data_IF_079313410168
#
_entry.id   IF_079313410168
#
_cell.length_a   1.000
_cell.length_b   1.000
_cell.length_c   1.000
_cell.angle_alpha   90.00
_cell.angle_beta   90.00
_cell.angle_gamma   90.00
#
_symmetry.space_group_name_H-M   'P 1'
#
loop_
_entity.id
_entity.type
_entity.pdbx_description
1 polymer ?
#
# COMPACT_ATOMS: atom_id res chain seq x y z
N UNK A 1 5.72 9.50 50.34
CA UNK A 1 7.08 10.07 49.23
C UNK A 1 6.95 9.75 47.66
N UNK A 2 5.48 10.58 47.22
CA UNK A 2 5.66 10.59 45.71
C UNK A 2 5.14 12.18 45.47
N UNK A 3 5.09 12.90 45.22
CA UNK A 3 5.11 14.17 45.37
C UNK A 3 6.43 15.32 44.53
N UNK A 4 7.61 14.97 44.82
CA UNK A 4 8.48 15.74 44.57
C UNK A 4 9.32 15.37 43.70
N UNK A 5 9.26 14.33 42.81
CA UNK A 5 10.10 14.09 41.54
C UNK A 5 9.58 14.65 40.19
N UNK A 6 8.19 15.44 40.33
CA UNK A 6 7.74 16.33 39.10
C UNK A 6 8.08 17.62 38.80
N UNK A 7 8.62 18.46 40.76
CA UNK A 7 8.69 19.79 39.99
C UNK A 7 10.42 20.23 39.54
N UNK A 8 10.91 19.19 39.71
CA UNK A 8 12.31 19.79 39.55
C UNK A 8 13.04 19.01 38.63
N UNK A 9 12.22 18.44 37.86
CA UNK A 9 12.87 17.90 36.36
C UNK A 9 12.58 18.84 34.73
N UNK A 10 11.82 20.01 35.29
CA UNK A 10 10.79 20.87 34.46
C UNK A 10 11.60 21.97 34.32
N UNK A 11 12.46 22.61 35.15
CA UNK A 11 13.62 23.58 34.98
C UNK A 11 15.14 23.14 34.17
N UNK A 12 15.43 21.98 34.67
CA UNK A 12 16.89 21.41 34.24
C UNK A 12 16.33 20.21 32.75
N UNK A 13 15.81 20.61 32.35
CA UNK A 13 15.49 19.67 30.99
C UNK A 13 15.03 20.22 30.18
N UNK A 14 15.45 21.61 29.46
CA UNK A 14 15.09 22.36 28.27
C UNK A 14 16.58 22.82 27.57
N UNK A 15 17.46 22.09 27.42
CA UNK A 15 18.85 22.70 27.12
C UNK A 15 19.90 21.48 26.55
N UNK A 16 19.35 20.27 26.48
CA UNK A 16 19.92 19.24 26.18
C UNK A 16 19.29 18.64 25.26
N UNK A 17 18.31 18.38 24.43
CA UNK A 17 17.59 17.60 23.38
C UNK A 17 17.13 18.12 21.99
N UNK A 18 18.49 18.80 21.87
CA UNK A 18 18.28 19.43 19.90
C UNK A 18 19.84 18.76 19.51
N UNK A 19 19.63 17.69 19.72
CA UNK A 19 20.33 16.85 18.45
C UNK A 19 19.61 16.30 17.58
N UNK A 20 19.77 17.30 16.43
CA UNK A 20 18.85 17.61 15.46
C UNK A 20 18.88 15.94 14.53
N UNK A 21 17.66 15.15 15.19
CA UNK A 21 17.11 14.11 14.32
C UNK A 21 16.22 14.80 13.11
N UNK A 22 16.83 14.74 11.91
CA UNK A 22 16.56 14.80 11.31
C UNK A 22 15.36 13.65 10.75
N UNK A 23 14.13 14.39 10.46
CA UNK A 23 13.03 13.00 10.14
C UNK A 23 13.62 12.31 8.77
N UNK A 24 13.68 11.67 8.66
CA UNK A 24 14.32 11.13 7.29
C UNK A 24 13.10 11.79 6.23
N UNK A 25 13.87 12.09 4.80
CA UNK A 25 12.76 12.75 4.22
C UNK A 25 11.63 11.68 4.02
N UNK A 26 11.08 12.48 3.44
CA UNK A 26 9.92 11.68 3.00
C UNK A 26 9.85 10.76 1.71
N UNK A 27 10.01 9.54 1.95
CA UNK A 27 9.85 8.78 0.95
C UNK A 27 9.80 8.96 -0.37
N UNK A 28 10.03 8.56 -0.92
CA UNK A 28 9.80 9.16 -2.76
C UNK A 28 8.26 8.55 -2.96
N UNK A 29 7.58 9.46 -3.34
CA UNK A 29 6.17 8.83 -3.90
C UNK A 29 6.18 7.40 -4.39
N UNK A 30 5.19 6.68 -4.43
CA UNK A 30 5.19 5.05 -4.75
C UNK A 30 4.40 5.86 -6.22
N UNK A 31 5.07 5.10 -7.69
CA UNK A 31 4.34 5.60 -8.87
C UNK A 31 4.17 4.22 -9.63
N UNK A 32 4.25 2.68 -8.75
CA UNK A 32 3.92 1.75 -9.83
C UNK A 32 2.51 1.10 -9.70
N UNK A 33 2.26 1.43 -11.18
CA UNK A 33 0.43 1.13 -11.09
C UNK A 33 0.32 -0.42 -11.04
N UNK A 34 -1.10 -0.85 -11.10
CA UNK A 34 -1.47 -2.24 -11.22
C UNK A 34 -0.85 -3.24 -12.11
N UNK A 35 -0.60 -4.58 -12.10
CA UNK A 35 0.33 -4.98 -13.10
C UNK A 35 -0.97 -6.16 -13.28
N UNK A 36 -1.25 -6.66 -13.93
CA UNK A 36 -2.33 -7.80 -14.42
C UNK A 36 -2.07 -8.84 -15.10
N UNK A 37 -2.25 -9.96 -15.03
CA UNK A 37 -1.98 -11.05 -15.91
C UNK A 37 -3.23 -12.08 -16.21
N UNK A 38 -3.51 -12.72 -16.89
CA UNK A 38 -4.74 -13.34 -16.90
C UNK A 38 -3.92 -14.90 -17.39
N UNK A 39 -4.26 -15.96 -16.61
CA UNK A 39 -3.88 -17.39 -16.32
C UNK A 39 -5.17 -18.12 -17.47
N UNK A 40 -6.04 -18.01 -17.61
CA UNK A 40 -7.04 -18.59 -17.62
C UNK A 40 -8.29 -17.71 -18.39
N UNK A 41 -8.96 -18.26 -19.64
CA UNK A 41 -8.47 -19.02 -20.64
C UNK A 41 -6.93 -18.37 -21.03
N UNK A 42 -6.52 -19.50 -21.93
CA UNK A 42 -5.28 -19.44 -22.78
C UNK A 42 -6.11 -18.84 -24.27
N UNK A 43 -4.70 -17.75 -24.85
CA UNK A 43 -5.14 -17.52 -26.33
C UNK A 43 -5.80 -18.38 -26.90
N UNK A 44 -7.31 -18.21 -27.30
CA UNK A 44 -7.52 -18.39 -28.47
C UNK A 44 -8.38 -20.32 -28.05
N UNK A 45 -8.36 -20.52 -26.33
CA UNK A 45 -8.99 -21.80 -26.04
C UNK A 45 -10.91 -21.47 -26.27
N UNK A 46 -11.44 -22.34 -26.30
CA UNK A 46 -12.71 -22.25 -26.88
C UNK A 46 -13.49 -22.92 -25.60
N UNK A 47 -14.92 -21.98 -25.59
CA UNK A 47 -15.16 -22.39 -24.32
C UNK A 47 -17.08 -22.52 -24.99
N UNK A 48 -18.03 -23.52 -24.84
CA UNK A 48 -18.89 -23.18 -24.99
C UNK A 48 -20.38 -22.87 -24.00
N UNK A 49 -19.64 -22.74 -22.56
CA UNK A 49 -20.48 -22.94 -21.83
C UNK A 49 -20.05 -21.67 -20.42
N UNK A 50 -19.80 -21.81 -19.57
CA UNK A 50 -19.37 -20.63 -18.15
C UNK A 50 -17.89 -21.06 -18.90
N UNK A 51 -16.98 -19.88 -19.08
CA UNK A 51 -15.69 -19.55 -18.60
C UNK A 51 -15.05 -18.84 -17.77
N UNK A 52 -14.62 -19.54 -16.45
CA UNK A 52 -13.57 -19.15 -15.48
C UNK A 52 -12.75 -18.45 -15.72
N UNK A 53 -12.37 -17.31 -15.47
CA UNK A 53 -11.50 -15.93 -15.98
C UNK A 53 -10.73 -16.32 -14.41
N UNK A 54 -9.25 -16.57 -14.45
CA UNK A 54 -8.42 -16.43 -13.53
C UNK A 54 -7.33 -15.50 -14.41
N UNK A 55 -7.28 -14.91 -13.02
CA UNK A 55 -6.66 -13.69 -13.06
C UNK A 55 -5.29 -13.48 -12.21
N UNK A 56 -4.26 -13.04 -12.29
CA UNK A 56 -3.25 -12.35 -11.21
C UNK A 56 -3.05 -10.90 -11.33
N UNK A 57 -3.34 -10.58 -10.41
CA UNK A 57 -3.12 -8.91 -9.80
C UNK A 57 -2.43 -8.55 -8.94
N UNK A 58 -1.36 -7.22 -9.08
CA UNK A 58 -1.21 -6.97 -8.27
C UNK A 58 -0.53 -5.71 -8.82
N UNK A 59 -0.52 -5.19 -7.45
CA UNK A 59 -0.28 -2.74 -6.54
C UNK A 59 0.08 -3.15 -5.70
N UNK A 60 1.42 -2.14 -5.68
CA UNK A 60 2.16 -2.20 -4.14
C UNK A 60 0.97 -1.18 -3.35
N UNK A 61 0.57 -0.57 -3.84
CA UNK A 61 -0.16 0.36 -3.25
C UNK A 61 -1.78 -0.14 -2.76
N UNK A 62 -2.14 -1.20 -3.68
CA UNK A 62 -3.19 -2.13 -3.05
C UNK A 62 -4.09 -2.21 -3.98
N UNK A 63 -4.90 -3.14 -4.73
CA UNK A 63 -5.98 -3.20 -5.69
C UNK A 63 -7.60 -2.66 -4.95
N UNK A 64 -7.59 -2.02 -5.85
CA UNK A 64 -8.99 -1.69 -5.63
C UNK A 64 -10.36 -1.76 -6.18
N UNK A 65 -10.13 -1.92 -7.54
CA UNK A 65 -11.42 -2.71 -8.59
C UNK A 65 -10.52 -3.40 -9.63
N UNK A 66 -10.98 -4.70 -9.67
CA UNK A 66 -10.99 -5.78 -11.01
C UNK A 66 -11.78 -5.57 -11.75
N UNK A 67 -12.12 -5.09 -12.81
CA UNK A 67 -12.95 -4.81 -14.07
C UNK A 67 -12.70 -5.89 -15.00
N UNK A 68 -13.29 -7.05 -15.33
CA UNK A 68 -13.32 -8.01 -16.45
C UNK A 68 -14.45 -7.40 -18.01
N UNK A 69 -13.79 -7.41 -18.81
CA UNK A 69 -14.30 -7.05 -20.37
C UNK A 69 -14.23 -7.60 -21.12
N UNK A 70 -15.79 -8.22 -22.07
CA UNK A 70 -15.42 -8.81 -23.31
C UNK A 70 -15.86 -7.47 -24.21
N UNK A 71 -14.88 -8.05 -25.31
CA UNK A 71 -15.16 -7.11 -26.54
C UNK A 71 -15.36 -5.69 -26.09
N UNK A 72 -14.82 -5.14 -25.25
CA UNK A 72 -15.10 -3.97 -24.12
C UNK A 72 -16.30 -3.84 -23.68
N UNK A 73 -16.96 -4.44 -23.41
CA UNK A 73 -18.39 -4.32 -22.43
C UNK A 73 -17.72 -5.40 -21.16
N UNK A 74 -18.49 -4.40 -20.06
CA UNK A 74 -18.46 -5.48 -18.89
C UNK A 74 -19.47 -6.25 -18.62
N UNK A 75 -18.79 -7.33 -17.47
CA UNK A 75 -19.07 -8.88 -17.44
C UNK A 75 -19.80 -8.90 -16.51
#
# INVERSE_FOLDING_TARGET
MREKCVAICSIFMFLIAACGYKAPPPGKPELKGPSIEILSPSQRDTGSDTVQVVVNVSDPSGVAIVLLLVDGTEV
#
